data_IF_126810381199
#
_entry.id   IF_126810381199
#
_cell.length_a   1.000
_cell.length_b   1.000
_cell.length_c   1.000
_cell.angle_alpha   90.00
_cell.angle_beta   90.00
_cell.angle_gamma   90.00
#
_symmetry.space_group_name_H-M   'P 1'
#
loop_
_entity.id
_entity.type
_entity.pdbx_description
1 polymer ?
#
# COMPACT_ATOMS: atom_id res chain seq x y z
N UNK A 1 8.99 23.48 -28.70
CA UNK A 1 8.59 24.00 -27.09
C UNK A 1 8.51 22.65 -26.61
N UNK A 2 9.90 22.61 -25.78
CA UNK A 2 9.88 21.64 -24.49
C UNK A 2 9.38 22.26 -23.08
N UNK A 3 8.34 21.95 -22.90
CA UNK A 3 7.52 22.48 -21.54
C UNK A 3 8.49 21.62 -20.37
N UNK A 4 9.25 22.33 -19.41
CA UNK A 4 9.58 21.94 -18.29
C UNK A 4 8.62 22.11 -17.30
N UNK A 5 8.29 21.26 -16.27
CA UNK A 5 7.39 21.20 -15.51
C UNK A 5 8.04 21.36 -13.75
N UNK A 6 7.52 23.28 -13.58
CA UNK A 6 7.91 23.65 -12.42
C UNK A 6 6.95 23.68 -11.17
N UNK A 7 6.98 22.47 -10.50
CA UNK A 7 6.77 22.10 -8.80
C UNK A 7 6.53 23.91 -8.52
N UNK A 8 5.68 24.56 -8.42
CA UNK A 8 5.78 26.06 -7.71
C UNK A 8 5.39 25.59 -6.30
N UNK A 9 6.54 25.87 -5.24
CA UNK A 9 7.15 25.92 -3.81
C UNK A 9 8.16 26.40 -3.83
N UNK A 10 8.47 26.71 -2.98
CA UNK A 10 9.85 27.95 -2.84
C UNK A 10 11.21 27.46 -2.88
N UNK A 11 11.88 27.87 -3.52
CA UNK A 11 13.51 28.04 -3.00
C UNK A 11 14.15 27.65 -4.31
N UNK A 12 14.46 28.68 -5.31
CA UNK A 12 15.46 28.69 -6.30
C UNK A 12 16.81 29.49 -5.37
N UNK A 13 17.78 28.76 -5.60
CA UNK A 13 18.95 29.36 -5.47
C UNK A 13 19.67 29.31 -7.29
N UNK A 14 20.00 29.87 -7.78
CA UNK A 14 20.45 30.36 -9.16
C UNK A 14 22.40 30.74 -9.34
N UNK A 15 22.84 29.44 -10.13
CA UNK A 15 24.18 29.28 -10.60
C UNK A 15 23.93 28.55 -11.53
N UNK A 16 24.27 29.19 -12.71
CA UNK A 16 24.69 28.54 -13.80
C UNK A 16 26.53 28.58 -13.73
N UNK A 17 26.52 26.95 -14.19
CA UNK A 17 27.89 26.50 -14.77
C UNK A 17 27.68 25.89 -15.95
N UNK A 18 28.24 26.37 -17.00
CA UNK A 18 28.46 25.35 -17.85
C UNK A 18 29.48 24.42 -18.31
N UNK A 19 29.58 23.63 -17.97
CA UNK A 19 30.55 22.37 -18.54
C UNK A 19 30.64 21.44 -19.71
N UNK A 20 31.54 21.76 -20.53
CA UNK A 20 32.12 20.72 -21.94
C UNK A 20 31.90 19.60 -21.51
N UNK A 21 31.12 18.62 -22.49
CA UNK A 21 31.18 17.44 -22.96
C UNK A 21 32.57 16.82 -23.57
N UNK A 22 33.25 15.73 -23.01
CA UNK A 22 33.94 14.81 -23.48
C UNK A 22 33.09 13.11 -23.75
N UNK A 23 33.68 12.93 -24.48
CA UNK A 23 32.54 11.55 -25.13
C UNK A 23 33.46 10.39 -24.41
N UNK A 24 32.67 9.99 -23.64
CA UNK A 24 32.77 8.53 -22.68
C UNK A 24 32.38 7.01 -23.57
N UNK A 25 33.31 6.37 -23.17
CA UNK A 25 33.14 4.69 -23.73
C UNK A 25 31.65 4.30 -23.75
N UNK A 26 31.32 3.33 -24.43
CA UNK A 26 30.04 2.83 -23.87
C UNK A 26 30.51 1.82 -22.90
N UNK A 27 29.80 2.69 -22.17
CA UNK A 27 29.46 1.63 -20.45
C UNK A 27 28.46 0.49 -20.75
N UNK A 28 27.77 -0.86 -20.63
CA UNK A 28 27.42 -1.64 -21.08
C UNK A 28 26.53 -1.31 -19.30
N UNK A 29 25.32 -0.47 -19.62
CA UNK A 29 25.01 -0.21 -17.84
C UNK A 29 23.80 -0.94 -18.52
N UNK A 30 23.67 -2.62 -17.36
CA UNK A 30 22.54 -3.32 -16.66
C UNK A 30 21.07 -2.35 -16.41
N UNK A 31 20.42 -2.72 -17.24
CA UNK A 31 18.60 -1.99 -17.31
C UNK A 31 18.29 -2.35 -15.86
N UNK A 32 18.23 -1.38 -15.17
CA UNK A 32 17.70 -1.25 -14.11
C UNK A 32 16.13 -0.57 -13.82
N UNK A 33 15.44 -1.80 -13.11
CA UNK A 33 14.35 -1.44 -13.35
C UNK A 33 14.04 -0.31 -12.67
N UNK A 34 13.47 0.83 -13.10
CA UNK A 34 12.49 2.31 -12.72
C UNK A 34 11.62 1.83 -11.31
N UNK A 35 11.19 3.29 -10.78
CA UNK A 35 10.86 3.93 -9.72
C UNK A 35 9.62 2.79 -9.60
N UNK A 36 9.20 3.13 -10.70
CA UNK A 36 7.50 3.19 -11.10
C UNK A 36 7.09 2.25 -12.37
N UNK A 37 6.20 1.63 -12.38
CA UNK A 37 6.18 0.95 -13.74
C UNK A 37 5.75 1.72 -15.29
N UNK A 38 6.81 1.69 -16.09
CA UNK A 38 6.77 2.05 -17.63
C UNK A 38 7.13 1.69 -18.53
N UNK A 39 5.79 1.74 -19.41
CA UNK A 39 5.91 0.45 -20.74
C UNK A 39 7.52 0.54 -21.60
N UNK A 40 7.92 -0.76 -22.04
CA UNK A 40 8.71 -1.35 -22.82
C UNK A 40 10.09 -0.60 -21.49
N UNK A 41 10.39 -0.48 -20.64
CA UNK A 41 10.85 -0.58 -19.37
C UNK A 41 11.07 -1.94 -19.08
N UNK A 42 12.32 -2.74 -18.09
CA UNK A 42 12.50 -3.65 -16.95
C UNK A 42 11.66 -3.54 -15.81
N UNK A 43 11.04 -3.96 -15.82
CA UNK A 43 10.19 -3.88 -14.34
C UNK A 43 10.54 -4.76 -13.46
N UNK A 44 10.12 -4.01 -11.70
CA UNK A 44 10.70 -5.05 -10.45
C UNK A 44 9.84 -6.43 -10.64
N UNK A 45 10.74 -7.08 -10.33
CA UNK A 45 9.53 -8.88 -10.16
C UNK A 45 9.36 -8.74 -8.99
N UNK A 46 8.11 -9.16 -9.09
CA UNK A 46 7.40 -9.64 -8.09
C UNK A 46 7.97 -10.76 -6.70
N UNK A 47 7.87 -9.92 -5.49
CA UNK A 47 8.80 -10.54 -4.59
C UNK A 47 7.70 -10.49 -3.15
N UNK A 48 7.68 -11.96 -2.64
CA UNK A 48 7.04 -11.50 -1.10
C UNK A 48 8.10 -11.15 0.14
N UNK A 49 7.46 -10.45 1.31
CA UNK A 49 8.57 -10.31 2.12
C UNK A 49 7.85 -10.77 3.15
N UNK A 50 8.87 -11.50 4.25
CA UNK A 50 8.79 -11.54 5.45
C UNK A 50 8.61 -10.85 6.67
N UNK A 51 7.60 -10.74 7.56
CA UNK A 51 7.19 -9.72 8.34
C UNK A 51 8.45 -9.48 9.93
N UNK A 52 8.59 -10.94 10.06
CA UNK A 52 9.92 -11.18 10.85
C UNK A 52 10.85 -10.57 10.33
N UNK A 53 11.88 -10.35 9.32
CA UNK A 53 12.80 -9.92 8.53
C UNK A 53 12.33 -8.28 8.13
N UNK A 54 11.17 -7.72 8.08
CA UNK A 54 11.08 -6.33 7.85
C UNK A 54 10.87 -5.82 9.24
N UNK A 55 9.90 -6.27 10.37
CA UNK A 55 10.26 -6.00 11.74
C UNK A 55 11.67 -5.71 12.24
N UNK A 56 12.63 -6.77 12.19
CA UNK A 56 13.55 -6.46 12.39
C UNK A 56 14.63 -5.74 11.91
N UNK A 57 14.32 -4.82 11.23
CA UNK A 57 14.90 -3.76 10.60
C UNK A 57 13.96 -2.69 10.55
N UNK A 58 13.48 -2.79 11.06
CA UNK A 58 12.17 -1.16 11.68
C UNK A 58 13.26 -0.35 12.92
N UNK A 59 13.26 1.11 12.37
CA UNK A 59 14.00 2.22 13.35
C UNK A 59 13.30 1.68 14.91
N UNK A 60 14.45 2.49 15.59
CA UNK A 60 14.18 2.39 17.35
C UNK A 60 12.96 3.46 17.43
N UNK A 61 12.54 3.99 16.27
CA UNK A 61 11.63 5.12 16.07
C UNK A 61 10.59 5.34 15.32
N UNK A 62 9.19 6.25 15.19
CA UNK A 62 9.30 6.71 14.10
C UNK A 62 7.95 7.62 14.52
N UNK A 63 8.12 8.87 13.89
CA UNK A 63 7.58 9.79 14.10
C UNK A 63 6.51 9.66 13.42
N UNK A 64 5.05 10.11 14.06
CA UNK A 64 3.40 10.40 12.82
C UNK A 64 2.58 11.73 13.14
N UNK A 65 1.84 11.29 12.00
CA UNK A 65 0.85 12.26 12.26
C UNK A 65 -0.49 11.81 11.95
N UNK A 66 -1.98 12.57 12.63
CA UNK A 66 -2.98 11.84 12.54
C UNK A 66 -3.95 12.86 11.39
N UNK A 67 -4.51 11.48 10.57
CA UNK A 67 -4.67 12.14 9.25
C UNK A 67 -6.14 12.09 9.79
N UNK A 68 -7.30 13.55 9.64
CA UNK A 68 -8.55 13.27 9.79
C UNK A 68 -9.36 13.48 8.83
N UNK A 69 -10.48 11.89 8.62
CA UNK A 69 -11.27 11.34 7.76
C UNK A 69 -12.44 11.90 7.99
N UNK A 70 -13.06 12.79 7.06
CA UNK A 70 -14.58 13.52 8.21
C UNK A 70 -15.76 12.59 7.19
N UNK A 71 -16.45 11.23 7.68
CA UNK A 71 -17.00 10.50 6.80
C UNK A 71 -18.06 11.12 6.49
N UNK A 72 -19.52 9.83 6.01
CA UNK A 72 -20.58 10.67 5.07
C UNK A 72 -21.43 11.26 6.33
N UNK A 73 -21.30 10.58 7.59
CA UNK A 73 -22.07 10.59 8.67
C UNK A 73 -21.81 11.54 9.46
N UNK A 74 -20.60 12.60 9.30
CA UNK A 74 -20.16 12.90 9.91
C UNK A 74 -19.01 13.02 10.92
N UNK A 75 -18.97 11.75 11.33
CA UNK A 75 -18.37 10.97 12.33
C UNK A 75 -16.35 11.37 11.48
N UNK A 76 -15.99 11.50 12.82
CA UNK A 76 -13.99 11.55 11.92
C UNK A 76 -13.24 10.30 12.22
N UNK A 77 -12.77 9.66 11.52
CA UNK A 77 -12.30 8.56 11.62
C UNK A 77 -10.34 9.45 11.44
N UNK A 78 -9.26 8.88 13.21
CA UNK A 78 -8.09 9.69 12.79
C UNK A 78 -7.54 8.39 12.04
N UNK A 79 -6.69 8.38 10.92
CA UNK A 79 -5.58 7.24 10.54
C UNK A 79 -4.05 7.46 10.81
N UNK A 80 -3.71 6.72 11.37
CA UNK A 80 -2.55 7.50 11.63
C UNK A 80 -1.31 7.44 10.41
N UNK A 81 -0.07 8.19 10.13
CA UNK A 81 0.74 8.04 9.19
C UNK A 81 2.13 8.77 9.54
N UNK A 82 3.04 7.89 9.35
CA UNK A 82 4.37 8.03 9.42
C UNK A 82 4.54 9.14 9.17
N UNK A 83 5.66 10.07 9.21
CA UNK A 83 5.76 11.28 8.66
C UNK A 83 6.85 11.23 7.04
N UNK A 84 5.92 12.21 6.51
CA UNK A 84 7.35 12.06 5.44
C UNK A 84 9.05 12.63 5.66
N UNK A 85 9.13 13.63 6.81
CA UNK A 85 10.27 13.88 7.03
C UNK A 85 10.62 12.79 7.95
N UNK A 86 10.17 12.22 8.39
CA UNK A 86 11.19 10.96 9.53
C UNK A 86 11.36 10.11 8.48
N UNK A 87 10.62 9.75 7.28
CA UNK A 87 11.29 8.76 6.33
C UNK A 87 12.75 9.33 5.86
N UNK A 88 12.75 10.36 5.32
CA UNK A 88 13.78 10.95 4.68
C UNK A 88 14.79 10.91 5.93
N UNK A 89 14.47 11.54 6.68
CA UNK A 89 15.66 11.76 8.08
C UNK A 89 16.69 10.29 8.17
N UNK A 90 15.80 9.14 8.09
CA UNK A 90 16.24 7.67 8.27
C UNK A 90 16.48 6.96 6.84
N UNK A 91 16.01 7.72 5.40
CA UNK A 91 16.76 7.35 4.10
C UNK A 91 18.53 8.22 4.31
N UNK A 92 18.69 9.02 4.69
CA UNK A 92 20.08 9.82 4.57
C UNK A 92 20.50 9.50 5.52
N UNK A 93 20.34 9.23 7.28
CA UNK A 93 21.05 7.94 7.81
C UNK A 93 21.69 7.10 7.78
N UNK A 94 20.67 5.80 6.36
CA UNK A 94 21.04 4.75 6.06
C UNK A 94 22.30 5.24 4.97
N UNK A 95 22.02 5.63 4.06
CA UNK A 95 22.53 6.61 2.77
C UNK A 95 24.52 6.93 3.15
N UNK A 96 24.38 7.50 4.66
CA UNK A 96 25.73 8.44 5.24
C UNK A 96 26.78 6.65 6.11
N UNK A 97 25.91 5.60 6.52
CA UNK A 97 26.16 4.45 6.82
C UNK A 97 26.67 3.83 5.98
N UNK A 98 26.09 3.40 4.47
CA UNK A 98 26.34 2.66 3.45
C UNK A 98 27.82 3.37 3.16
N UNK A 99 27.64 4.73 2.69
CA UNK A 99 29.34 5.45 1.83
C UNK A 99 30.07 5.64 3.25
N UNK A 100 30.10 5.25 4.55
CA UNK A 100 30.80 5.25 5.42
C UNK A 100 31.53 3.55 5.78
N UNK A 101 31.24 2.64 5.00
CA UNK A 101 31.05 1.31 4.86
C UNK A 101 31.80 1.21 3.54
N UNK A 102 32.03 1.91 2.52
CA UNK A 102 32.48 1.68 1.57
C UNK A 102 34.32 2.25 0.89
N UNK A 103 34.54 2.47 2.33
CA UNK A 103 36.28 2.41 2.62
C UNK A 103 36.58 0.97 2.93
N UNK A 104 36.18 0.11 3.12
CA UNK A 104 36.90 -1.51 2.75
C UNK A 104 35.83 -2.34 1.71
N UNK A 105 36.12 -2.69 0.36
CA UNK A 105 35.76 -3.52 -0.16
C UNK A 105 34.59 -4.13 -0.20
N UNK A 106 34.11 -3.82 -1.63
CA UNK A 106 33.43 -4.56 -2.54
C UNK A 106 32.00 -5.43 -2.00
N UNK A 107 31.00 -4.55 -2.38
CA UNK A 107 29.57 -5.57 -1.69
C UNK A 107 28.52 -5.04 -2.75
N UNK A 108 29.04 -6.12 -3.80
CA UNK A 108 28.14 -6.46 -4.83
C UNK A 108 26.39 -6.60 -3.47
N UNK A 109 25.67 -5.61 -3.76
CA UNK A 109 24.52 -5.87 -2.50
C UNK A 109 23.52 -5.29 -2.43
N UNK A 110 23.37 -3.74 -2.24
CA UNK A 110 22.76 -2.81 -2.44
C UNK A 110 23.18 -1.70 -3.77
N UNK A 111 21.87 -1.97 -4.17
CA UNK A 111 22.13 -0.80 -5.49
C UNK A 111 21.96 0.52 -5.04
N UNK A 112 22.80 1.39 -4.85
CA UNK A 112 23.15 2.83 -4.84
C UNK A 112 23.61 3.51 -5.37
N UNK A 113 23.52 3.39 -6.70
CA UNK A 113 25.28 3.93 -7.47
C UNK A 113 24.66 5.71 -6.96
N UNK A 114 26.13 6.28 -6.70
CA UNK A 114 26.46 7.06 -6.34
C UNK A 114 26.30 8.29 -7.12
N UNK A 115 25.03 9.46 -6.98
CA UNK A 115 24.62 10.81 -7.77
C UNK A 115 23.64 10.99 -6.86
N UNK A 116 22.99 12.13 -6.14
CA UNK A 116 22.43 12.67 -5.49
C UNK A 116 20.90 12.64 -5.50
N UNK A 117 19.82 12.32 -4.44
CA UNK A 117 18.48 12.83 -4.74
C UNK A 117 18.08 13.02 -6.59
N UNK A 118 17.40 12.17 -7.08
CA UNK A 118 17.10 12.18 -8.49
C UNK A 118 16.84 10.88 -8.96
N UNK A 119 17.00 9.62 -9.06
CA UNK A 119 16.36 8.36 -9.98
C UNK A 119 16.42 7.43 -9.99
N UNK A 120 16.01 7.27 -8.49
CA UNK A 120 15.99 5.76 -7.69
C UNK A 120 14.70 5.94 -7.03
N UNK A 121 14.15 6.91 -5.84
CA UNK A 121 13.21 6.51 -5.06
C UNK A 121 11.89 7.49 -5.35
N UNK A 122 10.98 6.57 -5.45
CA UNK A 122 9.31 7.18 -5.99
C UNK A 122 8.84 8.34 -4.71
N UNK A 123 9.01 8.98 -4.36
CA UNK A 123 8.48 9.75 -3.18
C UNK A 123 6.84 9.37 -3.75
N UNK A 124 6.02 9.46 -4.35
CA UNK A 124 4.53 9.40 -4.81
C UNK A 124 3.99 8.48 -3.51
N UNK A 125 4.74 6.98 -3.27
CA UNK A 125 4.39 6.09 -2.81
C UNK A 125 4.28 6.52 -0.68
N UNK A 126 5.05 7.23 -0.75
CA UNK A 126 5.58 7.52 0.52
C UNK A 126 4.20 8.92 0.96
N UNK A 127 3.48 9.09 0.26
CA UNK A 127 2.40 10.18 0.46
C UNK A 127 1.22 9.72 0.01
N UNK A 128 0.20 9.86 1.07
CA UNK A 128 -1.23 9.84 0.80
C UNK A 128 -1.68 10.19 -0.63
N UNK A 129 -3.31 9.81 -1.52
CA UNK A 129 -3.26 10.42 -2.46
C UNK A 129 -5.48 10.81 -2.23
N UNK A 130 -5.84 11.81 -2.34
CA UNK A 130 -6.86 11.70 -2.32
C UNK A 130 -8.07 10.84 -2.35
N UNK A 131 -7.71 9.97 -3.48
CA UNK A 131 -8.73 8.63 -3.88
C UNK A 131 -9.09 7.79 -2.82
N UNK A 132 -7.57 7.88 -2.23
CA UNK A 132 -7.52 6.38 -0.92
C UNK A 132 -8.39 6.86 0.45
N UNK A 133 -8.46 8.50 0.59
CA UNK A 133 -9.42 9.20 1.51
C UNK A 133 -11.39 8.54 0.98
N UNK A 134 -11.61 8.91 -0.62
CA UNK A 134 -12.80 8.83 -1.08
C UNK A 134 -12.82 7.21 -0.76
N UNK A 135 -12.33 6.50 -0.83
CA UNK A 135 -12.24 4.62 -1.12
C UNK A 135 -12.64 4.52 0.49
N UNK A 136 -11.52 5.01 1.67
CA UNK A 136 -11.89 4.98 3.12
C UNK A 136 -13.66 5.27 3.59
N UNK A 137 -14.28 6.43 2.57
CA UNK A 137 -15.29 6.63 3.25
C UNK A 137 -16.34 6.07 1.97
N UNK A 138 -16.22 5.37 0.88
CA UNK A 138 -17.28 4.76 0.77
C UNK A 138 -17.12 3.02 1.45
N UNK A 139 -16.20 2.43 2.60
CA UNK A 139 -15.56 1.29 3.17
C UNK A 139 -16.50 1.79 4.33
N UNK A 140 -16.24 2.67 5.05
CA UNK A 140 -17.15 2.90 6.30
C UNK A 140 -18.83 3.14 5.81
N UNK A 141 -19.44 4.20 4.74
CA UNK A 141 -20.72 3.79 4.68
C UNK A 141 -20.96 2.52 4.39
N UNK A 142 -20.37 1.86 3.80
CA UNK A 142 -20.82 0.22 3.39
C UNK A 142 -20.37 -0.57 5.12
N UNK A 143 -20.81 0.02 5.42
CA UNK A 143 -20.99 -0.80 7.36
C UNK A 143 -19.71 -1.08 7.81
N UNK A 144 -18.68 -0.72 7.97
CA UNK A 144 -17.24 -1.10 8.71
C UNK A 144 -17.05 -2.67 9.13
N UNK A 145 -16.87 -3.43 7.80
CA UNK A 145 -16.74 -4.57 8.66
C UNK A 145 -17.57 -5.41 8.75
N UNK A 146 -19.08 -4.87 8.90
CA UNK A 146 -20.53 -5.56 10.01
C UNK A 146 -20.54 -6.90 9.23
N UNK A 147 -20.22 -7.19 7.80
CA UNK A 147 -20.31 -8.78 7.11
C UNK A 147 -19.41 -9.46 7.46
N UNK A 148 -18.11 -9.02 8.02
CA UNK A 148 -17.17 -9.90 7.80
C UNK A 148 -16.58 -11.02 9.28
N UNK A 149 -17.98 -10.15 10.38
CA UNK A 149 -18.20 -11.56 11.69
C UNK A 149 -18.61 -12.51 11.51
N UNK A 150 -19.23 -12.98 10.23
CA UNK A 150 -19.58 -14.06 9.82
C UNK A 150 -18.38 -15.52 9.26
N UNK A 151 -18.13 -14.09 8.92
CA UNK A 151 -16.68 -15.45 7.62
C UNK A 151 -15.45 -14.66 7.43
N UNK A 152 -14.49 -15.47 7.39
CA UNK A 152 -13.29 -15.19 7.40
C UNK A 152 -13.11 -14.16 6.27
N UNK A 153 -12.57 -12.96 6.35
CA UNK A 153 -12.21 -11.66 5.50
C UNK A 153 -10.60 -11.46 4.75
N UNK A 154 -10.55 -10.96 3.37
CA UNK A 154 -9.73 -11.48 2.80
C UNK A 154 -9.78 -9.97 2.26
N UNK A 155 -8.50 -9.13 2.93
CA UNK A 155 -8.65 -7.95 2.23
C UNK A 155 -7.06 -7.95 1.24
N UNK A 156 -7.06 -7.11 -0.12
CA UNK A 156 -6.37 -6.84 -0.67
C UNK A 156 -5.76 -5.74 -1.52
N UNK A 157 -4.77 -4.95 -1.17
CA UNK A 157 -5.06 -3.84 -1.47
C UNK A 157 -3.66 -3.70 -2.76
N UNK A 158 -3.84 -3.58 -4.15
CA UNK A 158 -2.73 -2.97 -4.57
C UNK A 158 -2.59 -2.17 -4.98
N UNK A 159 -1.05 -1.58 -5.12
CA UNK A 159 -0.78 0.34 -5.03
C UNK A 159 -0.74 0.92 -4.04
N UNK A 160 -0.44 0.21 -2.45
CA UNK A 160 -1.53 0.60 -1.35
C UNK A 160 -0.57 1.92 -0.85
N UNK A 161 0.56 2.45 -1.18
CA UNK A 161 1.41 3.26 -0.34
C UNK A 161 1.15 3.44 0.86
N UNK A 162 0.69 4.55 1.58
CA UNK A 162 0.52 4.48 2.92
C UNK A 162 -0.67 4.07 3.31
N UNK A 163 -1.23 2.95 2.78
CA UNK A 163 -2.43 2.15 2.64
C UNK A 163 -3.94 2.48 3.66
N UNK A 164 -4.32 3.86 3.23
CA UNK A 164 -5.01 4.17 4.18
C UNK A 164 -6.22 3.33 4.26
N UNK A 165 -6.92 2.95 3.13
CA UNK A 165 -7.72 1.57 2.85
C UNK A 165 -7.74 0.59 3.89
N UNK A 166 -6.34 0.24 3.67
CA UNK A 166 -6.19 -1.28 4.21
C UNK A 166 -6.19 -1.07 5.94
N UNK A 167 -5.36 0.29 6.38
CA UNK A 167 -5.38 1.03 7.74
C UNK A 167 -6.58 1.13 8.33
N UNK A 168 -7.43 1.24 7.66
CA UNK A 168 -9.46 1.89 7.86
C UNK A 168 -9.64 0.62 8.33
N UNK A 169 -9.60 -0.24 7.95
CA UNK A 169 -9.88 -1.92 7.92
C UNK A 169 -9.40 -2.46 8.95
N UNK A 170 -8.48 -2.23 9.17
CA UNK A 170 -7.73 -2.90 10.10
C UNK A 170 -7.75 -2.01 11.60
N UNK A 171 -8.32 -0.78 11.69
CA UNK A 171 -8.85 -0.03 12.99
C UNK A 171 -10.26 -0.85 13.55
N UNK A 172 -10.42 -0.42 12.38
CA UNK A 172 -12.34 -1.44 12.63
C UNK A 172 -12.06 -2.72 13.11
N UNK A 173 -11.27 -3.39 12.71
CA UNK A 173 -10.59 -4.96 13.15
C UNK A 173 -10.34 -4.87 14.79
N UNK A 174 -9.60 -4.24 14.69
CA UNK A 174 -9.31 -3.98 16.16
C UNK A 174 -10.30 -3.83 17.16
N UNK A 175 -10.94 -2.39 16.66
CA UNK A 175 -12.24 -1.76 17.39
C UNK A 175 -13.30 -3.48 17.68
N UNK A 176 -13.57 -3.84 16.79
CA UNK A 176 -14.64 -5.38 16.80
C UNK A 176 -14.09 -5.93 18.02
N UNK A 177 -12.82 -6.49 17.97
CA UNK A 177 -12.32 -7.15 18.93
C UNK A 177 -12.15 -6.73 20.32
N UNK A 178 -12.23 -5.38 20.50
CA UNK A 178 -12.59 -4.80 21.80
C UNK A 178 -13.67 -4.55 22.49
N UNK A 179 -14.48 -4.83 21.32
CA UNK A 179 -15.94 -4.97 21.65
C UNK A 179 -16.87 -5.84 21.88
N UNK A 180 -16.38 -7.01 21.05
CA UNK A 180 -17.25 -8.57 21.23
C UNK A 180 -16.41 -9.07 21.96
N UNK A 181 -17.10 -9.56 23.11
CA UNK A 181 -16.66 -10.50 24.00
C UNK A 181 -16.00 -11.81 23.32
N UNK A 182 -15.59 -12.52 24.24
CA UNK A 182 -14.75 -13.94 23.46
C UNK A 182 -15.22 -14.90 22.57
N UNK A 183 -16.27 -14.49 21.96
CA UNK A 183 -16.45 -15.55 21.00
C UNK A 183 -15.72 -15.68 19.28
N UNK A 184 -15.18 -16.74 19.20
CA UNK A 184 -14.31 -17.33 18.44
C UNK A 184 -14.53 -16.20 17.03
N UNK A 185 -13.08 -15.49 16.53
CA UNK A 185 -13.10 -14.60 15.96
C UNK A 185 -12.90 -15.16 14.32
N UNK A 186 -13.46 -14.82 13.27
CA UNK A 186 -13.19 -15.34 12.10
C UNK A 186 -11.49 -14.43 11.81
N UNK A 187 -11.15 -15.70 11.22
CA UNK A 187 -9.51 -14.59 10.63
C UNK A 187 -10.07 -13.48 9.35
N UNK A 188 -8.64 -12.60 9.69
CA UNK A 188 -9.38 -11.23 8.75
C UNK A 188 -7.12 -11.21 8.10
N UNK A 189 -7.09 -11.69 6.77
CA UNK A 189 -5.81 -11.33 5.91
C UNK A 189 -5.82 -10.52 5.22
N UNK A 190 -4.98 -9.43 5.84
CA UNK A 190 -4.54 -8.13 4.94
C UNK A 190 -3.32 -8.72 4.27
N UNK A 191 -3.08 -8.81 2.62
CA UNK A 191 -2.39 -8.34 2.15
C UNK A 191 -1.90 -6.85 0.70
N UNK A 192 -0.71 -6.33 1.21
CA UNK A 192 -0.66 -5.05 1.03
C UNK A 192 0.67 -4.92 -0.22
N UNK A 193 -0.05 -4.53 -1.50
CA UNK A 193 1.17 -4.81 -2.29
C UNK A 193 1.64 -3.25 -3.29
N UNK A 194 3.06 -2.65 -2.75
CA UNK A 194 3.37 -1.40 -3.69
C UNK A 194 4.21 -2.29 -4.90
N UNK A 195 4.66 -1.32 -5.70
CA UNK A 195 5.48 -1.27 -6.68
C UNK A 195 7.05 -1.49 -6.35
N UNK A 196 7.46 -0.56 -5.19
CA UNK A 196 8.41 -0.17 -4.24
C UNK A 196 8.54 -1.10 -3.24
N UNK A 197 9.36 -2.16 -2.80
CA UNK A 197 10.31 -2.77 -1.40
C UNK A 197 9.86 -1.71 -0.10
N UNK A 198 10.41 -0.33 -0.64
CA UNK A 198 11.26 0.40 0.56
C UNK A 198 9.62 1.47 0.89
N UNK A 199 8.77 1.66 0.03
CA UNK A 199 7.60 1.93 0.32
C UNK A 199 6.66 0.99 1.49
N UNK A 200 7.16 -0.10 1.19
CA UNK A 200 6.21 -1.54 2.25
C UNK A 200 7.19 -1.41 3.55
N UNK A 201 8.26 -1.16 3.44
CA UNK A 201 8.86 -1.12 4.68
C UNK A 201 9.09 0.01 5.44
N UNK A 202 9.28 0.97 4.70
CA UNK A 202 9.18 2.64 5.46
C UNK A 202 7.84 3.23 5.83
N UNK A 203 6.93 3.23 5.22
CA UNK A 203 5.64 3.57 5.42
C UNK A 203 4.15 2.66 5.20
N UNK A 204 4.01 1.47 5.04
CA UNK A 204 3.26 0.55 4.75
C UNK A 204 3.02 -0.16 6.29
N UNK A 205 3.93 -0.77 6.52
CA UNK A 205 4.25 -1.49 7.68
C UNK A 205 4.19 -0.51 9.06
N UNK A 206 4.79 0.41 8.71
CA UNK A 206 4.87 1.53 9.79
C UNK A 206 3.11 1.94 10.23
N UNK A 207 2.70 2.20 9.19
CA UNK A 207 1.12 2.46 9.34
C UNK A 207 0.49 1.48 10.04
N UNK A 208 0.51 0.49 9.73
CA UNK A 208 -0.34 -0.57 10.72
C UNK A 208 0.05 -0.81 11.95
N UNK A 209 1.65 -0.63 12.17
CA UNK A 209 2.03 -0.52 13.60
C UNK A 209 1.48 0.47 14.66
N UNK A 210 1.59 1.71 14.04
CA UNK A 210 1.14 2.78 14.78
C UNK A 210 -0.51 2.39 14.86
N UNK A 211 -1.62 2.11 14.17
CA UNK A 211 -2.65 1.74 13.71
C UNK A 211 -2.84 0.99 15.19
N UNK A 212 -2.15 -0.27 15.17
CA UNK A 212 -2.15 -0.97 16.27
C UNK A 212 -2.07 -0.34 17.59
N UNK A 213 -0.97 0.50 17.96
CA UNK A 213 0.09 1.00 18.87
C UNK A 213 -1.03 2.27 19.74
N UNK A 214 -2.07 3.21 18.83
CA UNK A 214 -2.72 3.70 18.97
C UNK A 214 -4.00 3.23 19.77
N UNK A 215 -4.62 2.43 18.87
CA UNK A 215 -5.39 1.73 19.06
C UNK A 215 -5.89 1.14 20.65
N UNK A 216 -4.49 0.24 20.92
CA UNK A 216 -4.12 -0.91 22.26
C UNK A 216 -3.41 -0.39 23.02
N UNK A 217 -3.18 0.74 22.82
CA UNK A 217 -2.26 1.83 23.94
C UNK A 217 -2.66 1.64 25.06
N UNK A 218 -3.95 1.48 25.27
CA UNK A 218 -3.96 1.28 27.35
C UNK A 218 -4.61 -0.01 27.59
N UNK A 219 -4.28 -0.75 26.32
CA UNK A 219 -4.71 -2.26 26.85
C UNK A 219 -3.23 -2.92 26.97
N UNK A 220 -2.35 -2.29 26.49
CA UNK A 220 -0.81 -2.89 26.43
C UNK A 220 0.03 -3.10 27.23
N UNK A 221 0.89 -3.27 27.77
CA UNK A 221 1.44 -2.98 28.92
C UNK A 221 2.97 -2.43 27.73
N UNK A 222 3.32 -3.15 27.02
CA UNK A 222 4.44 -2.82 26.20
C UNK A 222 4.22 -1.13 25.61
N UNK A 223 3.36 -0.56 25.68
CA UNK A 223 2.68 0.31 25.24
C UNK A 223 2.61 1.86 26.22
N UNK A 224 2.94 1.44 27.07
CA UNK A 224 2.46 2.75 28.43
C UNK A 224 3.74 3.55 28.04
N UNK A 225 5.13 3.03 28.05
CA UNK A 225 5.78 4.19 28.02
C UNK A 225 6.71 4.15 26.52
N UNK A 226 6.06 3.64 25.45
CA UNK A 226 6.26 3.80 24.51
C UNK A 226 6.24 5.04 23.14
N UNK A 227 5.01 5.71 24.28
CA UNK A 227 4.25 7.47 23.26
C UNK A 227 5.14 8.16 24.37
N UNK A 228 6.53 8.25 24.56
CA UNK A 228 7.39 9.43 25.66
C UNK A 228 6.96 11.04 25.35
N UNK A 229 7.09 10.74 24.04
CA UNK A 229 6.90 11.92 22.99
C UNK A 229 5.77 11.56 22.13
N UNK A 230 4.92 13.27 22.37
CA UNK A 230 3.58 13.15 21.49
C UNK A 230 4.44 13.22 20.19
N UNK A 231 3.43 12.36 19.29
CA UNK A 231 3.61 12.13 17.92
C UNK A 231 4.83 11.02 17.70
N UNK A 232 5.31 10.76 18.14
CA UNK A 232 6.59 9.71 18.16
C UNK A 232 6.31 8.35 18.99
N UNK A 233 6.70 6.63 18.34
CA UNK A 233 6.34 5.84 18.88
C UNK A 233 7.25 5.20 18.96
N UNK A 234 8.16 5.17 20.07
CA UNK A 234 9.34 4.11 20.36
C UNK A 234 8.60 2.37 19.95
N UNK A 235 9.81 2.30 18.77
CA UNK A 235 9.69 0.51 18.61
C UNK A 235 10.42 -0.24 19.21
N UNK A 236 10.39 -0.32 20.44
CA UNK A 236 11.55 -1.08 21.52
C UNK A 236 10.81 -2.47 20.77
N UNK A 237 12.09 -3.82 21.34
CA UNK A 237 11.83 -4.91 21.00
C UNK A 237 10.35 -5.14 22.11
N UNK A 238 9.82 -5.08 22.56
CA UNK A 238 9.01 -5.24 23.39
C UNK A 238 7.98 -5.26 22.95
N UNK A 239 8.10 -4.07 22.16
CA UNK A 239 6.54 -2.95 21.38
C UNK A 239 6.46 -4.24 20.00
N UNK A 240 7.49 -4.71 19.88
CA UNK A 240 7.31 -5.28 18.00
C UNK A 240 6.96 -6.71 18.57
N UNK A 241 7.47 -7.21 19.69
CA UNK A 241 7.32 -8.82 20.14
C UNK A 241 5.42 -8.61 20.90
N UNK A 242 5.02 -7.40 21.06
CA UNK A 242 3.64 -7.41 21.59
C UNK A 242 2.86 -6.94 20.04
N UNK A 243 2.99 -6.23 19.18
CA UNK A 243 2.24 -6.28 17.70
C UNK A 243 2.07 -7.93 17.43
N UNK A 244 3.21 -8.35 17.24
CA UNK A 244 3.55 -9.55 16.45
C UNK A 244 2.62 -10.88 16.97
N UNK A 245 2.80 -10.91 18.63
CA UNK A 245 1.49 -11.62 19.49
C UNK A 245 0.39 -10.97 19.42
N UNK A 246 -0.53 -9.92 18.86
CA UNK A 246 -1.83 -9.23 18.97
C UNK A 246 -2.20 -10.02 17.72
N UNK A 247 -1.52 -9.61 16.52
CA UNK A 247 -2.03 -9.89 15.46
C UNK A 247 -2.01 -11.81 15.50
N UNK A 248 -1.11 -12.69 16.25
CA UNK A 248 -1.62 -13.84 16.51
C UNK A 248 -3.11 -14.31 17.07
N UNK A 249 -3.08 -13.43 17.98
CA UNK A 249 -4.10 -13.78 18.98
C UNK A 249 -5.42 -13.44 18.48
N UNK A 250 -5.49 -12.56 17.92
CA UNK A 250 -6.60 -12.01 16.78
C UNK A 250 -7.01 -12.23 15.64
N UNK A 251 -5.96 -13.85 14.98
CA UNK A 251 -5.99 -14.48 13.71
C UNK A 251 -6.21 -13.15 12.73
N UNK A 252 -5.18 -12.46 12.66
CA UNK A 252 -4.95 -11.32 11.96
C UNK A 252 -3.63 -11.67 11.14
N UNK A 253 -3.40 -11.89 9.69
CA UNK A 253 -2.04 -11.85 9.14
C UNK A 253 -2.16 -11.12 8.17
N UNK A 254 -0.87 -10.36 8.14
CA UNK A 254 -0.37 -9.09 7.41
C UNK A 254 0.43 -9.84 6.68
N UNK A 255 0.22 -9.73 5.27
CA UNK A 255 1.40 -9.83 3.78
C UNK A 255 2.04 -8.84 2.73
N UNK A 256 2.55 -8.87 3.05
CA UNK A 256 3.81 -7.86 2.14
C UNK A 256 3.96 -8.45 0.63
N UNK A 257 3.56 -7.54 -0.36
CA UNK A 257 4.53 -7.70 -1.94
C UNK A 257 4.93 -6.80 -2.54
N UNK A 258 6.21 -6.71 -2.89
CA UNK A 258 6.59 -5.49 -3.92
C UNK A 258 6.48 -5.66 -5.58
N UNK A 259 6.99 -5.05 -6.64
CA UNK A 259 7.29 -5.21 -7.42
C UNK A 259 5.77 -5.28 -8.43
N UNK A 260 6.10 -5.46 -9.86
CA UNK A 260 5.09 -5.41 -10.88
C UNK A 260 3.72 -6.29 -10.68
N UNK A 261 2.73 -5.58 -11.68
CA UNK A 261 1.40 -6.61 -11.39
C UNK A 261 1.68 -7.32 -12.46
N UNK A 262 1.42 -8.94 -12.60
CA UNK A 262 2.29 -9.87 -13.18
C UNK A 262 1.56 -11.22 -12.67
N UNK A 263 1.76 -12.19 -13.89
CA UNK A 263 1.10 -13.44 -12.90
C UNK A 263 1.68 -14.16 -12.15
N UNK A 264 3.07 -13.57 -11.85
CA UNK A 264 4.28 -13.97 -10.65
C UNK A 264 3.36 -13.34 -9.43
N UNK A 265 2.80 -12.14 -9.63
CA UNK A 265 2.40 -11.72 -8.77
C UNK A 265 0.90 -11.84 -8.10
N UNK A 266 0.18 -12.45 -8.86
CA UNK A 266 -0.99 -12.99 -8.81
C UNK A 266 -0.62 -14.38 -7.64
N UNK A 267 0.45 -15.27 -8.49
CA UNK A 267 0.46 -16.43 -7.66
C UNK A 267 0.83 -15.90 -6.17
N UNK A 268 2.07 -14.99 -6.36
CA UNK A 268 2.09 -14.53 -4.28
C UNK A 268 1.32 -14.42 -3.51
N UNK A 269 -0.11 -13.58 -4.46
CA UNK A 269 -0.96 -13.22 -3.39
C UNK A 269 -1.81 -14.69 -2.89
N UNK A 270 -1.01 -16.15 -3.36
CA UNK A 270 -2.15 -16.94 -2.93
C UNK A 270 -1.25 -18.13 -2.36
N UNK A 271 -0.19 -17.73 -2.29
CA UNK A 271 1.18 -18.61 -1.97
C UNK A 271 1.41 -18.06 -0.38
N UNK A 272 1.65 -19.23 0.36
CA UNK A 272 1.73 -18.97 1.42
C UNK A 272 1.09 -18.73 2.44
N UNK A 273 -0.78 -18.63 2.58
CA UNK A 273 -1.36 -18.52 2.94
C UNK A 273 -1.41 -19.59 4.21
N UNK A 274 -1.43 -19.36 5.59
CA UNK A 274 -1.55 -20.72 6.17
C UNK A 274 -2.77 -21.45 6.22
N UNK A 275 -2.67 -22.72 6.02
CA UNK A 275 -4.02 -23.84 5.76
C UNK A 275 -5.27 -23.58 6.68
N UNK A 276 -4.86 -22.75 7.22
CA UNK A 276 -6.22 -22.62 8.75
C UNK A 276 -7.32 -21.34 7.83
N UNK A 277 -6.89 -20.49 6.48
CA UNK A 277 -7.81 -20.17 6.00
C UNK A 277 -7.97 -20.37 4.91
N UNK A 278 -7.88 -21.94 4.32
CA UNK A 278 -8.00 -22.63 3.52
C UNK A 278 -8.58 -23.86 3.67
N UNK A 279 -9.37 -24.15 4.59
CA UNK A 279 -10.34 -25.26 4.42
C UNK A 279 -10.67 -25.04 2.75
N UNK A 280 -10.86 -25.81 1.89
CA UNK A 280 -10.83 -25.55 0.81
C UNK A 280 -12.64 -25.97 0.44
N UNK A 281 -13.41 -25.14 0.89
CA UNK A 281 -14.68 -25.03 0.91
C UNK A 281 -15.43 -24.04 1.37
N UNK A 282 -15.17 -23.65 2.56
CA UNK A 282 -15.22 -22.44 3.99
C UNK A 282 -15.71 -21.38 2.75
N UNK A 283 -16.67 -21.00 3.31
CA UNK A 283 -17.05 -19.50 2.39
C UNK A 283 -15.82 -18.30 2.86
N UNK A 284 -15.40 -17.22 2.66
CA UNK A 284 -14.85 -16.53 3.01
C UNK A 284 -15.27 -15.07 1.73
N UNK A 285 -14.89 -13.96 2.13
CA UNK A 285 -15.29 -12.49 1.88
C UNK A 285 -14.07 -12.19 1.26
N UNK A 286 -13.89 -11.89 -0.12
CA UNK A 286 -13.00 -11.15 -0.53
C UNK A 286 -13.23 -9.43 -0.78
N UNK A 287 -12.24 -8.99 -0.89
CA UNK A 287 -12.49 -7.34 -0.71
C UNK A 287 -10.61 -7.05 -1.48
N UNK A 288 -10.70 -7.02 -2.39
CA UNK A 288 -9.49 -5.89 -3.30
C UNK A 288 -9.62 -4.40 -3.55
N UNK A 289 -9.02 -3.97 -3.51
CA UNK A 289 -9.09 -2.51 -2.95
C UNK A 289 -7.73 -1.69 -4.05
N UNK A 290 -8.14 -0.97 -4.36
CA UNK A 290 -7.15 -0.20 -5.65
C UNK A 290 -7.33 1.96 -5.35
N UNK A 291 -6.26 2.37 -4.85
CA UNK A 291 -6.73 4.04 -5.00
C UNK A 291 -5.32 4.45 -5.66
N UNK A 292 -5.92 4.82 -6.92
CA UNK A 292 -4.83 5.50 -8.09
C UNK A 292 -4.10 5.04 -8.62
N UNK A 293 -4.78 3.84 -9.07
CA UNK A 293 -3.49 2.96 -9.46
C UNK A 293 -3.29 2.94 -11.36
N UNK A 294 -4.56 3.50 -11.56
CA UNK A 294 -4.72 3.78 -13.03
C UNK A 294 -4.21 4.93 -13.70
N UNK A 295 -3.36 5.45 -13.43
CA UNK A 295 -3.19 6.61 -13.89
C UNK A 295 -2.14 6.59 -14.99
N UNK A 296 -2.24 5.78 -15.53
CA UNK A 296 -1.50 5.34 -17.25
C UNK A 296 -2.00 4.48 -17.95
N UNK A 297 -1.89 4.32 -19.30
CA UNK A 297 -2.46 2.94 -19.81
C UNK A 297 -2.03 1.86 -19.87
N UNK A 298 -0.45 1.80 -19.26
CA UNK A 298 0.38 0.74 -19.03
C UNK A 298 -0.43 -0.07 -17.50
N UNK A 299 -0.48 1.32 -16.37
CA UNK A 299 -0.76 0.54 -15.24
C UNK A 299 -2.11 0.06 -15.11
N UNK A 300 -2.64 0.86 -15.90
CA UNK A 300 -4.14 0.70 -16.47
C UNK A 300 -4.79 -0.65 -16.49
N UNK A 301 -3.88 -1.44 -18.20
CA UNK A 301 -3.64 -2.79 -18.55
C UNK A 301 -3.41 -3.44 -17.12
N UNK A 302 -2.19 -3.21 -16.50
CA UNK A 302 -1.39 -4.54 -15.93
C UNK A 302 -2.34 -4.31 -14.28
N UNK A 303 -3.47 -3.31 -13.45
CA UNK A 303 -3.69 -2.98 -12.41
C UNK A 303 -5.40 -3.94 -12.87
N UNK A 304 -5.56 -3.65 -14.00
CA UNK A 304 -7.30 -4.55 -14.55
C UNK A 304 -6.78 -5.87 -14.87
N UNK A 305 -5.67 -6.54 -14.99
CA UNK A 305 -5.50 -7.63 -15.48
C UNK A 305 -5.38 -8.63 -14.31
N UNK A 306 -4.47 -7.57 -13.18
CA UNK A 306 -4.35 -8.73 -11.91
C UNK A 306 -5.66 -8.32 -11.13
N UNK A 307 -6.09 -7.32 -10.87
CA UNK A 307 -8.20 -7.58 -10.28
C UNK A 307 -8.75 -8.52 -11.14
N UNK A 308 -8.71 -8.80 -12.03
CA UNK A 308 -9.34 -9.93 -12.96
C UNK A 308 -9.14 -11.61 -12.24
N UNK A 309 -7.72 -11.56 -12.40
CA UNK A 309 -6.99 -12.59 -12.07
C UNK A 309 -7.14 -12.85 -11.00
N UNK A 310 -7.41 -11.93 -9.97
CA UNK A 310 -7.84 -12.28 -8.59
C UNK A 310 -9.05 -12.30 -8.58
N UNK A 311 -10.42 -12.14 -8.76
CA UNK A 311 -11.80 -11.77 -9.17
C UNK A 311 -12.20 -13.20 -9.49
N UNK A 312 -11.95 -13.69 -10.65
CA UNK A 312 -11.84 -14.87 -11.47
C UNK A 312 -11.23 -16.18 -10.62
N UNK A 313 -10.12 -16.02 -9.51
CA UNK A 313 -10.04 -17.41 -8.91
C UNK A 313 -10.27 -17.27 -7.61
N UNK A 314 -10.68 -16.13 -6.99
CA UNK A 314 -11.80 -15.73 -6.06
C UNK A 314 -12.88 -16.58 -6.26
N UNK A 315 -13.82 -16.03 -7.28
CA UNK A 315 -15.32 -16.77 -7.51
C UNK A 315 -14.98 -18.29 -7.87
N UNK A 316 -13.70 -18.98 -8.43
CA UNK A 316 -13.49 -20.57 -8.94
C UNK A 316 -13.06 -20.98 -7.18
N UNK A 317 -12.73 -20.16 -6.30
CA UNK A 317 -12.69 -20.47 -4.52
C UNK A 317 -13.67 -21.11 -3.70
N UNK A 318 -14.73 -19.96 -3.82
CA UNK A 318 -15.60 -19.39 -3.10
C UNK A 318 -17.04 -19.26 -4.25
N UNK A 319 -17.44 -20.40 -4.42
CA UNK A 319 -18.63 -20.24 -5.06
C UNK A 319 -19.92 -19.76 -4.50
N UNK A 320 -19.96 -19.31 -3.03
CA UNK A 320 -21.26 -19.19 -2.54
C UNK A 320 -20.43 -17.22 -1.73
N UNK A 321 -19.51 -17.40 -1.64
CA UNK A 321 -19.17 -15.59 -1.54
C UNK A 321 -18.69 -15.15 -2.31
N UNK A 322 -18.92 -13.38 -1.73
CA UNK A 322 -18.83 -12.70 -3.26
C UNK A 322 -17.38 -12.11 -2.95
N UNK A 323 -16.66 -11.81 -4.38
CA UNK A 323 -15.59 -11.04 -4.45
C UNK A 323 -15.30 -9.99 -5.11
N UNK A 324 -15.13 -8.83 -4.41
CA UNK A 324 -15.39 -7.43 -4.91
C UNK A 324 -14.22 -6.64 -5.25
N UNK A 325 -13.94 -5.88 -5.97
CA UNK A 325 -13.04 -4.57 -6.40
C UNK A 325 -13.94 -3.35 -6.22
N UNK A 326 -13.15 -2.79 -5.21
CA UNK A 326 -13.21 -1.24 -5.04
C UNK A 326 -12.19 -0.18 -5.49
N UNK A 327 -12.62 0.35 -6.68
CA UNK A 327 -11.35 1.14 -7.54
C UNK A 327 -12.03 2.29 -7.49
N UNK A 328 -10.66 3.25 -6.51
CA UNK A 328 -11.06 4.70 -6.76
C UNK A 328 -10.04 5.51 -6.92
N UNK A 329 -10.08 6.44 -8.37
CA UNK A 329 -9.29 7.52 -9.30
C UNK A 329 -10.03 8.08 -9.52
N UNK A 330 -8.74 9.27 -10.19
CA UNK A 330 -9.23 10.48 -10.66
C UNK A 330 -10.39 9.98 -12.20
N UNK A 331 -10.92 10.81 -12.78
CA UNK A 331 -12.03 10.99 -13.63
C UNK A 331 -11.27 11.15 -14.80
N UNK A 332 -9.86 12.10 -14.76
CA UNK A 332 -9.10 12.13 -15.65
C UNK A 332 -7.53 12.32 -15.64
N UNK A 333 -6.56 11.74 -15.69
CA UNK A 333 -4.91 12.10 -15.83
C UNK A 333 -4.89 12.97 -16.51
N UNK A 334 -4.52 14.13 -16.52
CA UNK A 334 -3.81 15.08 -17.56
C UNK A 334 -2.41 14.65 -17.72
N UNK A 335 -1.92 14.44 -19.25
CA UNK A 335 -0.31 14.31 -19.75
C UNK A 335 0.17 12.79 -19.47
N UNK A 336 -0.75 12.14 -18.78
CA UNK A 336 -0.33 10.66 -18.48
C UNK A 336 -1.70 9.56 -18.82
N UNK A 337 -2.62 10.01 -19.58
CA UNK A 337 -3.72 9.63 -20.32
C UNK A 337 -4.21 8.38 -19.79
N UNK A 338 -4.43 7.12 -17.94
CA UNK A 338 -5.15 6.91 -17.80
C UNK A 338 -6.60 7.89 -16.81
N UNK A 339 -7.90 6.73 -17.42
CA UNK A 339 -9.13 7.49 -16.64
C UNK A 339 -9.51 6.31 -15.42
N UNK A 340 -10.50 6.75 -14.66
CA UNK A 340 -11.34 5.90 -14.03
C UNK A 340 -12.55 5.47 -15.26
N UNK A 341 -13.28 6.18 -16.35
CA UNK A 341 -14.14 5.82 -17.22
C UNK A 341 -13.22 4.27 -18.25
N UNK A 342 -12.21 4.82 -18.54
CA UNK A 342 -11.11 3.49 -19.54
C UNK A 342 -11.40 1.86 -18.42
N UNK A 343 -11.12 2.34 -16.90
CA UNK A 343 -11.47 1.20 -16.54
C UNK A 343 -12.67 0.45 -16.17
N UNK A 344 -13.86 1.23 -16.03
CA UNK A 344 -15.10 0.75 -16.04
C UNK A 344 -15.03 0.13 -17.58
N UNK A 345 -14.68 0.73 -18.78
CA UNK A 345 -14.65 0.23 -20.03
C UNK A 345 -14.20 -1.25 -20.00
N UNK A 346 -13.15 -0.64 -19.79
CA UNK A 346 -12.09 -2.70 -19.75
C UNK A 346 -12.77 -3.38 -19.06
N UNK A 347 -13.16 -3.19 -17.95
CA UNK A 347 -13.95 -4.19 -16.89
C UNK A 347 -14.93 -4.83 -17.20
N UNK A 348 -16.08 -4.02 -17.73
CA UNK A 348 -17.29 -4.27 -18.59
C UNK A 348 -16.96 -5.27 -19.63
N UNK A 349 -15.54 -5.08 -20.42
CA UNK A 349 -15.07 -6.17 -21.54
C UNK A 349 -15.00 -7.12 -21.04
N UNK A 350 -14.27 -7.31 -20.10
CA UNK A 350 -13.99 -8.67 -19.21
C UNK A 350 -15.38 -9.13 -18.61
N UNK A 351 -16.59 -8.97 -18.88
CA UNK A 351 -17.66 -9.11 -18.26
C UNK A 351 -17.99 -9.05 -16.48
N UNK A 352 -17.41 -7.96 -16.52
CA UNK A 352 -17.42 -7.04 -14.84
C UNK A 352 -18.64 -6.47 -14.66
N UNK A 353 -19.37 -6.86 -13.80
CA UNK A 353 -20.54 -5.54 -13.61
C UNK A 353 -19.76 -4.72 -12.61
N UNK A 354 -19.94 -3.38 -12.83
CA UNK A 354 -19.27 -2.30 -12.44
C UNK A 354 -20.91 -1.31 -11.95
N UNK A 355 -20.61 -0.73 -10.94
CA UNK A 355 -21.19 0.46 -10.47
C UNK A 355 -20.82 1.37 -9.75
N UNK A 356 -20.65 2.50 -9.96
CA UNK A 356 -20.46 3.79 -9.18
C UNK A 356 -20.95 3.98 -7.88
N UNK A 357 -20.37 4.23 -6.95
CA UNK A 357 -20.48 4.04 -5.57
C UNK A 357 -20.50 5.72 -4.86
N UNK A 358 -19.41 6.53 -5.52
CA UNK A 358 -19.00 8.04 -5.10
C UNK A 358 -18.81 8.47 -6.18
N UNK A 359 -18.79 9.63 -6.60
CA UNK A 359 -18.36 11.02 -7.49
C UNK A 359 -17.74 11.87 -5.94
N UNK A 360 -16.54 12.61 -6.86
CA UNK A 360 -16.42 13.29 -6.14
C UNK A 360 -15.94 14.45 -6.82
N UNK A 361 -16.07 15.91 -6.34
CA UNK A 361 -16.50 16.95 -7.97
C UNK A 361 -15.86 18.24 -7.51
N UNK A 362 -15.45 18.29 -5.84
CA UNK A 362 -14.87 19.23 -5.29
C UNK A 362 -13.00 18.97 -5.92
N UNK A 363 -13.03 20.19 -6.45
CA UNK A 363 -11.25 20.46 -7.10
C UNK A 363 -11.15 19.01 -8.35
N UNK A 364 -10.33 18.39 -8.62
CA UNK A 364 -9.88 17.21 -9.23
C UNK A 364 -11.09 16.48 -9.63
N UNK A 365 -11.68 16.27 -10.07
CA UNK A 365 -12.96 14.70 -10.53
C UNK A 365 -11.84 13.38 -10.17
N UNK A 366 -13.03 12.85 -8.93
CA UNK A 366 -12.75 11.56 -8.89
C UNK A 366 -13.60 10.61 -8.24
N UNK A 367 -13.85 9.66 -8.37
CA UNK A 367 -14.69 8.74 -8.48
C UNK A 367 -14.08 6.97 -7.57
N UNK A 368 -15.25 6.26 -7.38
CA UNK A 368 -15.26 4.90 -6.55
C UNK A 368 -16.11 3.95 -7.66
N UNK A 369 -15.38 2.90 -8.17
CA UNK A 369 -16.63 2.40 -8.37
C UNK A 369 -16.43 1.29 -7.90
N UNK A 370 -17.30 -0.14 -7.76
CA UNK A 370 -17.13 -1.13 -7.36
C UNK A 370 -17.81 -2.37 -8.36
N UNK A 371 -16.50 -3.28 -8.77
CA UNK A 371 -16.65 -3.98 -9.97
C UNK A 371 -16.81 -5.41 -8.86
N UNK A 372 -17.61 -5.87 -9.80
CA UNK A 372 -17.60 -7.70 -9.56
C UNK A 372 -17.77 -8.73 -10.67
N UNK A 373 -17.54 -9.84 -10.41
CA UNK A 373 -17.29 -10.54 -12.11
C UNK A 373 -18.36 -11.71 -11.34
N UNK A 374 -19.46 -12.25 -11.85
CA UNK A 374 -20.03 -13.33 -12.17
C UNK A 374 -19.17 -14.06 -13.03
N UNK A 375 -18.62 -15.46 -12.28
CA UNK A 375 -18.17 -16.56 -12.48
C UNK A 375 -18.92 -17.99 -12.95
N UNK A 376 -19.70 -17.74 -14.02
CA UNK A 376 -20.62 -18.87 -14.87
C UNK A 376 -20.05 -20.10 -14.44
N UNK A 377 -20.97 -20.72 -13.32
CA UNK A 377 -20.70 -22.79 -13.11
C UNK A 377 -20.50 -22.88 -14.35
#
# INVERSE_FOLDING_TARGET
>A
MAFSFGFAGDDIDASNDAETQQPTAPTITRAQAGAFPIAGKPQLTATRHDLSQMLAMMPSKIAYSLLDVTLDDGCVVQLPRRELWDVRVQLMAEEEEEKNAEHGVNADGFGLGTHDVKTGVYEGGFKSWESSVDLVKVLAAQGKVSAAEQLPMRIIELGCGTALPSISLFQWTLEAAMSSGATARQPTSFTVADYNPTVLQLVTLPNFILAWALSCREHTPALINAFSLDDELELLPAVVAAFQSHLVANRISLTFISGAWSPRFVELVYNGIPNDATDSGAAAATLLLGAETIYSPFALQAFTEATFCILQREGAIYSTSPAVALVAAKKLYFGVGGSLDDFVDQARGRGGDVTVLREETDGVRRGVVKCTLQVRA
#
